data_IF_328203641012
#
_entry.id   IF_328203641012
#
_cell.length_a   1.000
_cell.length_b   1.000
_cell.length_c   1.000
_cell.angle_alpha   90.00
_cell.angle_beta   90.00
_cell.angle_gamma   90.00
#
_symmetry.space_group_name_H-M   'P 1'
#
loop_
_entity.id
_entity.type
_entity.pdbx_description
1 polymer ?
#
# COMPACT_ATOMS: atom_id res chain seq x y z
N UNK A 1 -2.08 -37.35 4.34
CA UNK A 1 -0.66 -36.96 4.67
C UNK A 1 0.52 -36.89 3.45
N UNK A 2 0.63 -36.11 2.80
CA UNK A 2 0.83 -35.86 1.33
C UNK A 2 2.78 -36.21 2.10
N UNK A 3 3.69 -36.55 1.44
CA UNK A 3 4.84 -37.17 1.27
C UNK A 3 5.87 -35.29 1.88
N UNK A 4 5.05 -34.12 1.27
CA UNK A 4 5.47 -33.10 1.71
C UNK A 4 5.36 -32.62 3.18
N UNK A 5 4.15 -33.18 3.64
CA UNK A 5 3.95 -32.52 4.87
C UNK A 5 5.20 -33.16 6.48
N UNK A 6 5.14 -35.01 5.51
CA UNK A 6 5.46 -35.55 6.31
C UNK A 6 7.43 -34.79 6.66
N UNK A 7 7.76 -34.36 5.23
CA UNK A 7 9.20 -33.81 5.07
C UNK A 7 9.27 -32.54 6.05
N UNK A 8 8.17 -31.57 5.89
CA UNK A 8 8.82 -30.52 6.95
C UNK A 8 8.17 -30.71 8.49
N UNK A 9 7.68 -31.48 9.03
CA UNK A 9 7.01 -32.06 10.03
C UNK A 9 8.62 -32.37 10.51
N UNK A 10 9.55 -32.95 9.65
CA UNK A 10 11.08 -33.78 10.31
C UNK A 10 12.25 -32.71 10.15
N UNK A 11 11.58 -31.52 9.22
CA UNK A 11 12.81 -30.59 9.69
C UNK A 11 12.42 -29.36 10.41
N UNK A 12 10.83 -29.60 11.21
CA UNK A 12 10.69 -28.99 11.77
C UNK A 12 11.20 -29.22 13.27
N UNK A 13 10.89 -30.42 12.94
CA UNK A 13 11.30 -30.73 14.67
C UNK A 13 12.51 -30.93 15.21
N UNK A 14 13.93 -31.12 13.72
CA UNK A 14 15.19 -31.33 13.48
C UNK A 14 16.03 -29.87 13.63
N UNK A 15 15.43 -28.68 13.18
CA UNK A 15 16.55 -27.53 13.45
C UNK A 15 16.10 -26.81 14.13
N UNK A 16 16.83 -26.09 14.70
CA UNK A 16 16.55 -25.15 16.54
C UNK A 16 16.27 -23.83 15.57
N UNK A 17 15.58 -23.99 14.38
CA UNK A 17 14.92 -22.49 14.08
C UNK A 17 13.21 -22.33 14.92
N UNK A 18 13.43 -21.18 14.55
CA UNK A 18 11.98 -20.15 15.33
C UNK A 18 11.03 -20.86 13.84
N UNK A 19 9.96 -21.67 14.17
CA UNK A 19 9.07 -21.85 12.71
C UNK A 19 8.05 -21.12 12.69
N UNK A 20 8.06 -19.99 11.81
CA UNK A 20 6.75 -19.33 11.83
C UNK A 20 5.57 -19.67 10.62
N UNK A 21 4.98 -21.29 11.40
CA UNK A 21 3.49 -21.98 10.91
C UNK A 21 2.52 -21.02 10.33
N UNK A 22 2.56 -19.53 11.00
CA UNK A 22 0.94 -19.01 10.38
C UNK A 22 1.86 -17.65 9.75
N UNK A 23 2.93 -17.62 9.10
CA UNK A 23 3.53 -16.84 7.77
C UNK A 23 3.20 -17.27 6.95
N UNK A 24 2.49 -16.79 6.12
CA UNK A 24 1.32 -17.45 4.82
C UNK A 24 2.17 -16.03 3.83
N UNK A 25 3.19 -14.83 4.40
CA UNK A 25 3.10 -14.06 4.02
C UNK A 25 4.72 -14.20 3.38
N UNK A 26 5.34 -13.48 2.44
CA UNK A 26 6.83 -13.75 1.57
C UNK A 26 7.62 -13.69 2.90
N UNK A 27 9.10 -14.16 2.04
CA UNK A 27 10.61 -14.13 2.98
C UNK A 27 10.75 -12.34 2.57
N UNK A 28 10.83 -11.55 3.78
CA UNK A 28 10.98 -9.87 3.77
C UNK A 28 12.81 -9.91 3.41
N UNK A 29 13.08 -8.80 2.50
CA UNK A 29 14.78 -8.74 1.95
C UNK A 29 15.15 -7.72 3.14
N UNK A 30 15.29 -7.43 4.04
CA UNK A 30 16.03 -6.34 5.13
C UNK A 30 17.06 -5.20 4.11
N UNK A 31 17.35 -5.90 3.23
CA UNK A 31 18.54 -4.88 2.34
C UNK A 31 18.20 -3.61 1.85
N UNK A 32 18.70 -2.54 1.75
CA UNK A 32 18.16 -1.24 1.03
C UNK A 32 17.24 -0.57 2.17
N UNK A 33 16.92 -1.02 3.36
CA UNK A 33 16.34 -0.19 4.40
C UNK A 33 17.31 0.20 5.46
N UNK A 34 17.27 1.85 6.01
CA UNK A 34 18.33 2.04 7.04
C UNK A 34 18.03 1.34 7.85
N UNK A 35 17.41 0.54 8.69
CA UNK A 35 16.94 -0.58 9.61
C UNK A 35 17.55 -1.95 9.41
N UNK A 36 18.24 -2.09 8.30
CA UNK A 36 19.43 -3.27 7.89
C UNK A 36 19.90 -3.80 8.67
N UNK A 37 20.66 -2.94 9.67
CA UNK A 37 21.43 -2.92 10.31
C UNK A 37 21.70 -4.19 11.16
N UNK A 38 21.14 -5.20 11.67
CA UNK A 38 21.03 -6.54 12.24
C UNK A 38 21.12 -7.29 11.33
N UNK A 39 21.14 -7.10 10.08
CA UNK A 39 21.05 -8.28 9.24
C UNK A 39 22.17 -8.21 8.68
N UNK A 40 23.30 -9.40 8.26
CA UNK A 40 24.09 -9.57 7.55
C UNK A 40 24.37 -10.38 6.35
N UNK A 41 23.62 -11.49 6.19
CA UNK A 41 23.28 -11.80 5.01
C UNK A 41 21.66 -12.88 4.73
N UNK A 42 20.93 -12.66 3.58
CA UNK A 42 19.53 -13.30 3.56
C UNK A 42 19.68 -14.37 2.88
N UNK A 43 19.51 -15.66 3.44
CA UNK A 43 19.76 -17.16 2.43
C UNK A 43 18.52 -17.46 1.58
N UNK A 44 17.71 -17.34 0.50
CA UNK A 44 16.18 -18.22 0.13
C UNK A 44 16.80 -19.49 -0.61
N UNK A 45 16.35 -20.22 -0.26
CA UNK A 45 16.01 -21.48 -0.80
C UNK A 45 14.29 -22.13 -2.04
N UNK A 46 14.74 -21.04 -3.22
CA UNK A 46 13.56 -21.52 -3.83
C UNK A 46 13.99 -23.05 -4.65
N UNK A 47 13.31 -23.68 -3.98
CA UNK A 47 12.92 -25.17 -3.98
C UNK A 47 11.96 -25.38 -5.53
N UNK A 48 11.56 -24.27 -5.92
CA UNK A 48 10.65 -24.31 -7.21
C UNK A 48 11.29 -24.07 -8.28
N UNK A 49 12.20 -23.06 -8.10
CA UNK A 49 13.40 -22.87 -9.23
C UNK A 49 14.48 -23.60 -8.95
N UNK A 50 14.94 -24.31 -8.18
CA UNK A 50 15.69 -25.08 -8.03
C UNK A 50 16.94 -23.91 -7.79
N UNK A 51 17.12 -23.03 -6.92
CA UNK A 51 18.37 -21.97 -6.55
C UNK A 51 18.38 -21.54 -5.42
N UNK A 52 19.44 -21.72 -4.95
CA UNK A 52 19.72 -20.97 -3.66
C UNK A 52 20.32 -19.65 -3.70
N UNK A 53 19.05 -18.31 -3.00
CA UNK A 53 20.15 -16.89 -3.90
C UNK A 53 20.51 -16.37 -1.74
N UNK A 54 21.71 -15.45 -2.55
CA UNK A 54 22.13 -15.32 -1.56
C UNK A 54 21.89 -13.36 -1.59
N UNK A 55 21.51 -13.25 -0.44
CA UNK A 55 21.83 -11.47 -0.49
C UNK A 55 22.45 -10.95 0.03
N UNK A 56 22.73 -9.73 0.61
CA UNK A 56 23.56 -9.11 1.65
C UNK A 56 23.27 -7.40 1.26
N UNK A 57 24.03 -6.52 1.80
CA UNK A 57 24.07 -5.24 1.66
C UNK A 57 24.93 -4.73 0.28
N UNK A 58 25.53 -5.90 -0.51
CA UNK A 58 26.63 -5.38 -1.65
C UNK A 58 25.64 -5.91 -2.80
N UNK A 59 25.29 -6.58 -3.22
CA UNK A 59 24.07 -7.67 -3.83
C UNK A 59 23.70 -8.13 -3.58
N UNK A 60 22.80 -9.01 -4.83
CA UNK A 60 22.31 -10.59 -4.61
C UNK A 60 23.12 -11.23 -5.37
N UNK A 61 23.32 -12.65 -5.07
CA UNK A 61 23.84 -13.97 -6.21
C UNK A 61 23.14 -14.93 -6.32
N UNK A 62 22.97 -15.88 -6.95
CA UNK A 62 22.55 -16.76 -6.93
C UNK A 62 22.93 -18.53 -7.29
N UNK A 63 23.06 -19.75 -7.09
CA UNK A 63 23.54 -20.53 -7.64
C UNK A 63 22.16 -21.20 -7.62
N UNK A 64 22.65 -22.86 -8.73
CA UNK A 64 21.52 -23.70 -8.55
C UNK A 64 21.76 -24.62 -7.23
N UNK A 65 20.78 -25.19 -7.25
CA UNK A 65 20.84 -26.63 -5.84
C UNK A 65 21.39 -27.61 -6.18
N UNK A 66 20.91 -28.13 -7.40
CA UNK A 66 21.56 -29.07 -7.92
C UNK A 66 23.28 -29.12 -7.70
N UNK A 67 23.89 -28.07 -8.08
CA UNK A 67 25.63 -27.78 -7.73
C UNK A 67 26.07 -28.01 -6.45
N UNK A 68 24.87 -27.96 -5.14
CA UNK A 68 25.36 -27.78 -3.95
C UNK A 68 25.24 -29.28 -3.60
N UNK A 69 24.59 -29.94 -4.36
CA UNK A 69 24.58 -31.51 -4.15
C UNK A 69 26.22 -32.58 -4.60
N UNK A 70 26.23 -31.90 -5.79
CA UNK A 70 27.41 -32.29 -6.75
C UNK A 70 29.21 -32.06 -5.99
N UNK A 71 29.21 -30.93 -5.29
CA UNK A 71 30.46 -30.40 -4.88
C UNK A 71 30.49 -29.63 -3.70
N UNK A 72 31.25 -29.14 -2.94
CA UNK A 72 31.84 -28.03 -2.34
C UNK A 72 31.63 -26.84 -3.21
N UNK A 73 30.67 -25.89 -2.28
CA UNK A 73 30.49 -24.39 -3.21
C UNK A 73 30.86 -23.44 -2.19
N UNK A 74 31.54 -22.20 -3.15
CA UNK A 74 31.66 -21.14 -2.27
C UNK A 74 30.94 -20.26 -2.76
N UNK A 75 30.94 -19.14 -1.92
CA UNK A 75 29.98 -17.52 -2.69
C UNK A 75 30.99 -16.75 -4.02
N UNK A 76 32.17 -17.28 -4.15
CA UNK A 76 32.48 -16.90 -6.06
C UNK A 76 32.18 -17.61 -6.41
N UNK A 77 31.49 -19.18 -6.67
CA UNK A 77 30.91 -19.75 -7.64
C UNK A 77 28.82 -19.44 -7.82
N UNK A 78 28.69 -18.37 -6.81
CA UNK A 78 27.39 -18.05 -7.38
C UNK A 78 27.63 -16.92 -8.59
N UNK A 79 26.08 -16.58 -9.30
CA UNK A 79 26.01 -16.11 -10.66
C UNK A 79 25.75 -14.52 -10.07
N UNK A 80 26.23 -13.61 -10.11
CA UNK A 80 25.96 -11.90 -9.55
C UNK A 80 24.35 -11.74 -10.09
N UNK A 81 23.88 -11.19 -9.62
CA UNK A 81 22.45 -10.74 -10.21
C UNK A 81 22.29 -8.84 -9.99
N UNK A 82 23.16 -8.32 -9.33
CA UNK A 82 23.44 -6.80 -9.44
C UNK A 82 23.30 -6.46 -8.04
N UNK A 83 22.23 -5.61 -7.92
CA UNK A 83 21.93 -5.07 -6.54
C UNK A 83 20.84 -5.76 -5.90
N UNK A 84 20.94 -5.41 -4.32
CA UNK A 84 20.45 -5.89 -3.33
C UNK A 84 18.83 -6.27 -3.49
N UNK A 85 18.37 -4.89 -4.02
CA UNK A 85 16.79 -4.29 -4.56
C UNK A 85 16.59 -4.77 -5.84
N UNK A 86 15.92 -5.66 -6.09
CA UNK A 86 15.28 -5.99 -7.68
C UNK A 86 14.78 -4.66 -8.45
N UNK A 87 15.66 -4.30 -9.86
CA UNK A 87 15.31 -3.31 -10.35
C UNK A 87 13.43 -3.10 -10.42
N UNK A 88 12.88 -2.04 -10.67
CA UNK A 88 11.58 -1.44 -10.74
C UNK A 88 11.39 -2.44 -12.23
N UNK A 89 10.81 -3.02 -12.34
CA UNK A 89 9.35 -3.27 -13.79
C UNK A 89 8.81 -1.93 -14.40
N UNK A 90 9.58 -1.53 -15.03
CA UNK A 90 8.76 -0.70 -15.82
C UNK A 90 7.86 -1.48 -16.62
N UNK A 91 6.51 -1.07 -17.08
CA UNK A 91 5.94 -1.51 -17.79
C UNK A 91 6.03 -1.16 -18.53
N UNK A 92 6.05 -2.39 -20.22
CA UNK A 92 6.39 -1.76 -21.37
C UNK A 92 5.16 -1.78 -21.77
N UNK A 93 4.29 -1.06 -22.93
CA UNK A 93 3.88 -0.44 -23.33
C UNK A 93 3.93 0.48 -24.52
N UNK A 94 3.26 0.26 -25.68
CA UNK A 94 3.72 0.81 -26.89
C UNK A 94 3.16 1.68 -26.60
N UNK A 95 4.33 2.96 -26.91
CA UNK A 95 4.62 4.23 -27.01
C UNK A 95 3.59 5.18 -28.25
N UNK A 96 3.19 4.55 -28.93
CA UNK A 96 2.36 4.81 -30.06
C UNK A 96 1.01 4.83 -29.09
N UNK A 97 0.33 4.50 -28.77
CA UNK A 97 -1.06 4.30 -28.25
C UNK A 97 -1.47 5.74 -27.53
N UNK A 98 -2.58 6.31 -27.92
CA UNK A 98 -3.42 7.50 -27.80
C UNK A 98 -4.07 7.02 -26.30
N UNK A 99 -2.87 7.07 -25.18
CA UNK A 99 -3.71 7.44 -23.47
C UNK A 99 -4.88 7.88 -23.30
N UNK A 100 -5.93 7.70 -22.38
CA UNK A 100 -6.92 8.36 -22.20
C UNK A 100 -6.02 9.30 -20.87
N UNK A 101 -6.71 10.35 -20.82
CA UNK A 101 -5.97 11.37 -20.16
C UNK A 101 -7.84 12.55 -19.07
N UNK A 102 -7.66 11.22 -18.42
CA UNK A 102 -8.83 12.41 -17.17
C UNK A 102 -9.03 13.20 -16.73
N UNK A 103 -9.50 14.41 -16.70
CA UNK A 103 -9.65 15.59 -15.89
C UNK A 103 -9.82 14.84 -14.39
N UNK A 104 -8.95 14.76 -13.90
CA UNK A 104 -8.73 14.51 -12.49
C UNK A 104 -9.40 15.59 -11.51
N UNK A 105 -10.64 15.42 -10.95
CA UNK A 105 -10.59 16.46 -9.63
C UNK A 105 -10.82 15.86 -8.38
N UNK A 106 -9.91 15.92 -7.30
CA UNK A 106 -9.80 15.64 -6.11
C UNK A 106 -9.63 17.28 -4.94
N UNK A 107 -10.69 17.30 -4.57
CA UNK A 107 -10.47 18.13 -3.23
C UNK A 107 -9.55 18.17 -2.67
N UNK A 108 -8.86 19.70 -2.66
CA UNK A 108 -8.09 20.09 -1.78
C UNK A 108 -7.66 19.86 -0.28
N UNK A 109 -8.94 18.98 0.60
CA UNK A 109 -8.74 18.56 2.09
C UNK A 109 -8.28 17.55 1.75
N UNK A 110 -9.15 16.54 0.49
CA UNK A 110 -9.11 15.23 0.62
C UNK A 110 -7.70 15.21 0.16
N UNK A 111 -6.74 15.58 -0.65
CA UNK A 111 -5.55 16.04 -1.29
C UNK A 111 -4.86 15.80 -0.09
N UNK A 112 -4.96 17.00 0.23
CA UNK A 112 -4.07 17.36 1.74
C UNK A 112 -3.93 16.42 2.85
N UNK A 113 -5.10 15.76 3.17
CA UNK A 113 -4.75 14.44 4.06
C UNK A 113 -4.36 13.31 3.61
N UNK A 114 -5.02 12.72 2.53
CA UNK A 114 -4.83 11.14 2.14
C UNK A 114 -3.86 10.90 1.68
N UNK A 115 -2.61 11.87 0.50
CA UNK A 115 -1.62 11.76 -0.36
C UNK A 115 -0.67 11.93 0.80
N UNK A 116 -1.12 12.50 1.95
CA UNK A 116 0.46 12.41 3.14
C UNK A 116 0.00 11.24 3.84
N UNK A 117 -1.01 10.78 4.25
CA UNK A 117 -1.31 9.62 4.94
C UNK A 117 -0.69 8.51 3.95
N UNK A 118 -0.83 8.34 2.55
CA UNK A 118 -0.64 7.23 1.72
C UNK A 118 1.16 7.21 1.29
N UNK A 119 2.09 8.16 1.65
CA UNK A 119 3.52 8.82 1.52
C UNK A 119 3.87 8.56 3.00
N UNK A 120 3.14 8.35 3.81
CA UNK A 120 3.66 7.90 4.98
C UNK A 120 3.68 6.23 5.07
N UNK A 121 2.24 5.62 4.44
CA UNK A 121 1.84 4.62 4.35
C UNK A 121 3.54 3.62 3.29
N UNK A 122 3.54 4.76 2.65
CA UNK A 122 4.72 4.02 1.56
C UNK A 122 6.13 4.20 2.35
N UNK A 123 6.16 5.20 3.34
CA UNK A 123 7.29 5.35 4.34
C UNK A 123 7.43 4.34 5.08
N UNK A 124 6.62 4.14 5.83
CA UNK A 124 6.61 2.73 6.87
C UNK A 124 6.60 1.60 6.14
N UNK A 125 6.52 1.20 5.52
CA UNK A 125 5.87 0.05 4.86
C UNK A 125 7.24 -0.53 3.40
N UNK A 126 8.18 0.43 3.09
CA UNK A 126 9.05 0.26 2.41
C UNK A 126 9.89 -1.19 1.70
N UNK A 127 9.73 -1.48 3.42
CA UNK A 127 10.69 -2.57 3.34
C UNK A 127 10.12 -3.49 2.52
N UNK A 128 8.65 -3.83 2.19
CA UNK A 128 7.75 -5.00 1.90
C UNK A 128 7.94 -4.17 0.30
N UNK A 129 7.57 -3.07 -0.27
CA UNK A 129 7.18 -2.59 -1.72
C UNK A 129 8.20 -2.63 -1.84
N UNK A 130 9.39 -2.57 -2.06
CA UNK A 130 10.83 -2.87 -2.75
C UNK A 130 11.25 -4.12 -3.44
N UNK A 131 10.22 -5.09 -3.04
CA UNK A 131 10.36 -6.73 -3.14
C UNK A 131 9.40 -7.25 -4.55
N UNK A 132 9.21 -8.28 -4.31
CA UNK A 132 8.50 -8.81 -4.62
C UNK A 132 7.71 -9.83 -3.77
N UNK A 133 6.20 -9.71 -4.03
CA UNK A 133 5.33 -10.19 -3.09
C UNK A 133 4.34 -11.22 -3.12
N UNK A 134 3.60 -12.58 -2.80
CA UNK A 134 2.69 -13.34 -3.30
C UNK A 134 1.36 -12.53 -3.38
N UNK A 135 0.62 -13.62 -3.65
CA UNK A 135 -0.65 -12.85 -4.16
C UNK A 135 -1.52 -12.16 -3.10
N UNK A 136 -1.29 -12.87 -1.71
CA UNK A 136 -2.14 -13.10 -0.27
C UNK A 136 -1.46 -11.24 0.23
N UNK A 137 0.17 -11.28 -0.06
CA UNK A 137 0.83 -10.20 0.66
C UNK A 137 -0.13 -8.83 -0.12
N UNK A 138 0.11 -9.00 -1.92
CA UNK A 138 -0.80 -8.14 -3.11
C UNK A 138 -1.71 -7.51 -2.27
N UNK A 139 -3.08 -8.63 -2.20
CA UNK A 139 -4.39 -8.03 -2.00
C UNK A 139 -4.09 -7.43 -0.19
N UNK A 140 -3.37 -7.64 0.66
CA UNK A 140 -3.49 -7.15 2.08
C UNK A 140 -3.16 -5.71 1.04
N UNK A 141 -2.30 -5.40 1.35
CA UNK A 141 -1.34 -4.30 0.91
C UNK A 141 -2.46 -3.16 -0.05
N UNK A 142 -3.31 -3.95 -0.63
CA UNK A 142 -4.20 -3.13 -1.72
C UNK A 142 -5.24 -2.78 -1.57
N UNK A 143 -5.96 -3.53 -0.80
CA UNK A 143 -6.70 -3.42 1.04
C UNK A 143 -6.37 -2.04 1.72
N UNK A 144 -5.27 -2.26 2.07
CA UNK A 144 -5.05 -1.16 2.76
C UNK A 144 -5.02 0.22 2.36
N UNK A 145 -4.39 0.26 1.06
CA UNK A 145 -4.43 1.45 -0.01
C UNK A 145 -5.92 2.06 -0.24
N UNK A 146 -6.52 0.96 -0.72
CA UNK A 146 -8.29 1.44 -0.55
C UNK A 146 -8.79 1.85 0.42
N UNK A 147 -8.60 1.41 1.50
CA UNK A 147 -8.98 1.66 2.98
C UNK A 147 -8.32 3.08 3.46
N UNK A 148 -6.85 3.56 3.35
CA UNK A 148 -6.81 4.73 3.31
C UNK A 148 -7.31 5.95 2.84
N UNK A 149 -7.18 5.83 0.90
CA UNK A 149 -7.73 6.64 0.02
C UNK A 149 -9.64 6.22 0.20
N UNK A 150 -10.05 5.66 0.61
CA UNK A 150 -11.30 5.40 0.97
C UNK A 150 -12.01 6.08 2.45
N UNK A 151 -11.18 6.38 3.27
CA UNK A 151 -10.65 6.96 4.48
C UNK A 151 -11.44 6.04 5.42
N UNK A 152 -11.83 4.60 5.21
CA UNK A 152 -12.36 3.37 5.87
C UNK A 152 -11.15 3.05 7.38
N UNK A 153 -10.78 3.36 7.53
CA UNK A 153 -10.21 3.32 8.59
C UNK A 153 -10.65 3.94 10.19
N UNK A 154 -9.90 3.27 11.52
CA UNK A 154 -10.10 3.94 12.62
C UNK A 154 -8.68 4.76 12.75
N UNK A 155 -8.77 6.01 13.59
CA UNK A 155 -8.07 6.63 14.33
C UNK A 155 -7.86 6.61 15.86
N UNK A 156 -7.03 5.89 16.38
CA UNK A 156 -6.94 5.35 18.03
C UNK A 156 -6.05 6.64 18.42
N UNK A 157 -6.28 7.06 19.87
CA UNK A 157 -5.87 7.91 20.41
C UNK A 157 -5.10 7.19 21.62
N UNK A 158 -3.71 7.38 22.15
CA UNK A 158 -3.34 7.02 23.23
C UNK A 158 -2.40 8.05 23.32
N UNK A 159 -2.75 8.03 24.49
CA UNK A 159 -2.37 8.90 25.80
C UNK A 159 -1.56 8.34 26.58
N UNK A 160 -1.40 7.21 26.67
CA UNK A 160 -0.49 6.66 27.50
C UNK A 160 1.27 6.45 27.54
N UNK A 161 2.17 6.61 28.36
CA UNK A 161 3.49 6.38 28.42
C UNK A 161 3.73 4.84 27.83
N UNK A 162 4.60 5.14 27.68
CA UNK A 162 5.50 3.71 26.19
C UNK A 162 6.72 3.83 27.65
N UNK A 163 6.74 2.85 28.04
CA UNK A 163 8.17 2.07 28.89
C UNK A 163 9.13 1.15 27.98
N UNK A 164 9.07 1.06 26.64
CA UNK A 164 9.80 0.33 25.15
C UNK A 164 10.01 1.26 23.97
N UNK A 165 11.03 0.91 24.16
CA UNK A 165 11.48 1.67 22.73
C UNK A 165 11.45 0.43 21.32
N UNK A 166 11.70 0.93 19.88
CA UNK A 166 11.51 -0.02 19.38
C UNK A 166 10.96 0.56 18.07
N UNK A 167 10.82 0.24 16.91
CA UNK A 167 9.96 0.89 15.51
C UNK A 167 8.71 0.41 15.37
N UNK A 168 7.76 1.59 14.84
CA UNK A 168 6.33 0.40 14.61
C UNK A 168 5.94 -0.49 13.46
N UNK A 169 7.13 -0.15 12.59
CA UNK A 169 7.40 -1.37 12.02
C UNK A 169 8.53 -1.67 11.55
N UNK A 170 8.87 -2.96 11.53
CA UNK A 170 10.13 -3.49 11.70
C UNK A 170 10.13 -4.21 10.28
N UNK A 171 11.77 -4.11 9.79
CA UNK A 171 11.91 -4.63 8.52
C UNK A 171 11.56 -6.30 8.14
N UNK A 172 11.19 -6.95 9.17
CA UNK A 172 10.38 -8.21 9.24
C UNK A 172 8.94 -8.69 9.38
N UNK A 173 8.26 -7.14 9.92
CA UNK A 173 6.67 -7.30 9.62
C UNK A 173 6.29 -7.49 8.45
N UNK A 174 5.04 -8.26 8.59
CA UNK A 174 4.22 -8.85 7.26
C UNK A 174 2.67 -7.94 7.64
N UNK A 175 2.46 -7.68 6.38
CA UNK A 175 0.66 -6.88 7.34
C UNK A 175 -0.03 -8.53 7.40
N UNK A 176 -0.11 -7.84 8.97
CA UNK A 176 -1.20 -8.86 9.69
C UNK A 176 -2.54 -8.57 9.46
N UNK A 177 -3.08 -7.64 8.29
CA UNK A 177 -4.65 -6.84 7.97
C UNK A 177 -5.09 -8.20 7.36
N UNK A 178 -6.26 -8.20 6.74
CA UNK A 178 -7.37 -8.74 6.36
C UNK A 178 -7.19 -8.54 4.86
N UNK A 179 -6.85 -9.88 4.04
CA UNK A 179 -6.51 -9.42 2.74
C UNK A 179 -7.62 -9.56 1.50
N UNK A 180 -8.23 -9.04 0.63
CA UNK A 180 -9.05 -9.15 -0.31
C UNK A 180 -9.36 -10.91 -0.55
N UNK A 181 -10.90 -11.04 -0.42
CA UNK A 181 -10.80 -12.05 -1.03
C UNK A 181 -10.57 -12.96 -2.85
N UNK A 182 -10.65 -11.99 -3.41
CA UNK A 182 -10.33 -11.96 -4.96
C UNK A 182 -9.85 -11.02 -5.41
N UNK A 183 -8.67 -11.52 -6.82
CA UNK A 183 -8.06 -10.60 -7.40
C UNK A 183 -8.94 -9.14 -8.23
N UNK A 184 -10.29 -9.45 -8.36
CA UNK A 184 -11.32 -8.82 -8.83
C UNK A 184 -12.42 -8.53 -8.20
N UNK A 185 -12.37 -6.97 -7.49
CA UNK A 185 -13.31 -6.44 -6.34
C UNK A 185 -13.76 -5.07 -6.59
N UNK A 186 -15.13 -5.19 -5.98
CA UNK A 186 -15.93 -3.98 -6.36
C UNK A 186 -15.88 -2.96 -5.53
N UNK A 187 -15.50 -1.78 -5.78
CA UNK A 187 -15.44 -0.71 -4.43
C UNK A 187 -16.07 0.81 -5.02
N UNK A 188 -17.22 0.77 -4.52
CA UNK A 188 -18.25 2.27 -4.98
C UNK A 188 -18.69 1.62 -6.44
N UNK A 189 -18.22 1.97 -7.59
CA UNK A 189 -18.60 2.26 -8.64
C UNK A 189 -17.19 1.84 -9.58
N UNK A 190 -16.48 1.36 -8.87
CA UNK A 190 -15.21 1.21 -9.52
C UNK A 190 -15.18 -0.62 -9.34
N UNK A 191 -14.49 -0.83 -10.40
CA UNK A 191 -14.11 -2.63 -10.20
C UNK A 191 -12.37 -2.53 -10.45
N UNK A 192 -11.48 -2.56 -8.97
CA UNK A 192 -10.71 -3.06 -8.81
C UNK A 192 -9.84 -4.01 -9.13
N UNK A 193 -8.75 -4.28 -10.18
CA UNK A 193 -8.27 -5.40 -10.76
C UNK A 193 -6.49 -5.37 -10.14
N UNK A 194 -6.61 -6.65 -9.18
CA UNK A 194 -5.23 -6.95 -8.57
C UNK A 194 -4.25 -7.49 -9.42
N UNK A 195 -3.03 -7.05 -9.72
CA UNK A 195 -2.48 -7.84 -10.71
C UNK A 195 -0.82 -7.51 -10.20
N UNK A 196 0.16 -8.51 -10.49
CA UNK A 196 1.79 -8.19 -9.92
C UNK A 196 2.15 -7.48 -11.06
N UNK A 197 1.77 -7.00 -12.30
CA UNK A 197 1.76 -6.84 -13.79
C UNK A 197 0.51 -5.81 -13.99
N UNK A 198 0.93 -4.78 -14.81
CA UNK A 198 -0.53 -4.13 -15.24
C UNK A 198 -1.00 -4.60 -16.46
N UNK A 199 -0.17 -5.31 -17.34
CA UNK A 199 -0.70 -5.75 -18.79
C UNK A 199 -1.50 -7.44 -18.37
N UNK A 200 -1.53 -7.70 -16.95
CA UNK A 200 -2.24 -9.02 -16.67
C UNK A 200 -3.18 -8.17 -16.14
N UNK A 201 -3.65 -7.47 -15.48
CA UNK A 201 -4.62 -7.11 -15.02
C UNK A 201 -5.84 -5.98 -16.40
N UNK A 202 -5.01 -5.53 -17.49
CA UNK A 202 -5.56 -4.85 -18.68
C UNK A 202 -6.53 -5.90 -18.98
N UNK A 203 -5.52 -7.32 -19.61
CA UNK A 203 -6.33 -8.29 -19.48
C UNK A 203 -7.39 -8.99 -19.05
N UNK A 204 -7.33 -9.49 -18.02
CA UNK A 204 -8.70 -9.14 -17.29
C UNK A 204 -9.59 -8.08 -16.99
N UNK A 205 -9.29 -7.10 -17.22
CA UNK A 205 -10.37 -6.03 -17.33
C UNK A 205 -10.94 -5.92 -18.94
N UNK A 206 -10.51 -5.83 -19.73
CA UNK A 206 -10.84 -6.37 -21.52
C UNK A 206 -11.54 -7.71 -21.02
N UNK A 207 -10.99 -8.96 -20.49
CA UNK A 207 -11.92 -10.11 -20.51
C UNK A 207 -13.36 -9.95 -19.80
N UNK A 208 -13.27 -9.16 -18.81
CA UNK A 208 -14.84 -9.05 -17.99
C UNK A 208 -15.59 -7.55 -19.16
N UNK A 209 -15.16 -7.03 -19.46
CA UNK A 209 -15.72 -6.17 -20.25
C UNK A 209 -16.44 -6.83 -21.40
N UNK A 210 -15.83 -8.14 -21.75
CA UNK A 210 -16.23 -8.68 -23.09
C UNK A 210 -17.05 -9.72 -22.50
N UNK A 211 -17.44 -10.14 -21.42
CA UNK A 211 -18.06 -11.21 -20.91
C UNK A 211 -19.80 -10.64 -20.48
N UNK A 212 -20.70 -11.49 -20.99
CA UNK A 212 -21.78 -11.05 -20.96
C UNK A 212 -22.88 -10.50 -19.91
N UNK A 213 -21.98 -10.26 -19.06
CA UNK A 213 -21.77 -9.57 -16.90
C UNK A 213 -21.95 -8.50 -17.36
N UNK A 214 -21.03 -8.54 -18.20
CA UNK A 214 -21.29 -6.66 -18.09
C UNK A 214 -22.42 -6.31 -19.32
N UNK A 215 -23.73 -6.38 -18.42
CA UNK A 215 -24.88 -6.47 -18.97
C UNK A 215 -25.20 -4.27 -19.09
N UNK A 216 -25.88 -3.91 -20.02
CA UNK A 216 -25.55 -2.73 -20.80
C UNK A 216 -26.54 -1.62 -19.69
N UNK A 217 -26.78 -2.10 -18.10
CA UNK A 217 -27.14 -1.13 -17.44
C UNK A 217 -26.72 -0.22 -16.29
N UNK A 218 -24.86 -0.14 -16.73
CA UNK A 218 -23.97 0.70 -16.31
C UNK A 218 -23.95 2.08 -17.38
N UNK A 219 -24.85 2.75 -17.62
CA UNK A 219 -24.49 3.69 -18.12
C UNK A 219 -23.33 4.66 -18.05
N UNK A 220 -22.57 5.19 -18.07
CA UNK A 220 -21.28 5.79 -18.42
C UNK A 220 -21.99 7.30 -17.16
N UNK A 221 -21.45 6.60 -15.76
CA UNK A 221 -21.38 7.62 -15.26
C UNK A 221 -20.92 8.83 -15.49
N UNK A 222 -21.38 10.19 -16.06
CA UNK A 222 -20.43 10.97 -16.40
C UNK A 222 -20.61 11.73 -15.12
N UNK A 223 -19.13 12.35 -14.15
CA UNK A 223 -18.93 13.38 -13.47
C UNK A 223 -20.20 14.42 -13.47
N UNK A 224 -19.91 15.16 -12.28
CA UNK A 224 -21.04 16.18 -12.14
C UNK A 224 -20.25 16.97 -13.90
N UNK A 225 -19.10 17.05 -14.33
CA UNK A 225 -18.55 18.31 -15.09
C UNK A 225 -18.80 17.17 -16.69
N UNK A 226 -19.25 16.32 -16.50
CA UNK A 226 -19.61 15.59 -17.84
C UNK A 226 -18.48 14.54 -18.37
N UNK A 227 -17.06 14.34 -17.89
CA UNK A 227 -16.09 13.47 -18.15
C UNK A 227 -16.74 11.90 -17.56
N UNK A 228 -16.20 10.66 -18.39
CA UNK A 228 -16.36 9.67 -18.26
C UNK A 228 -15.72 8.94 -17.36
N UNK A 229 -16.39 8.64 -16.29
CA UNK A 229 -15.73 7.78 -15.03
C UNK A 229 -14.91 6.42 -15.22
N UNK A 230 -14.15 6.36 -14.61
CA UNK A 230 -13.22 5.20 -14.79
C UNK A 230 -13.98 4.05 -14.48
N UNK A 231 -14.31 2.83 -15.13
CA UNK A 231 -15.10 1.99 -14.68
C UNK A 231 -14.58 0.71 -14.24
N UNK A 232 -12.56 0.41 -14.61
CA UNK A 232 -12.05 -0.43 -13.63
C UNK A 232 -10.57 0.93 -13.21
N UNK A 233 -9.95 0.18 -11.87
CA UNK A 233 -8.59 0.37 -11.56
C UNK A 233 -8.09 -0.78 -11.60
N UNK A 234 -6.91 -0.49 -12.79
CA UNK A 234 -5.53 -2.26 -12.60
C UNK A 234 -5.26 -1.28 -11.66
N UNK A 235 -4.40 -2.36 -10.17
CA UNK A 235 -3.49 -1.52 -9.37
C UNK A 235 -2.97 -2.90 -8.91
N UNK A 236 -1.08 -2.58 -9.19
CA UNK A 236 -0.19 -3.55 -8.78
C UNK A 236 0.78 -3.22 -7.54
N UNK A 237 0.05 -2.28 -6.42
CA UNK A 237 0.21 -1.59 -5.27
C UNK A 237 1.83 -0.53 -6.23
N UNK A 238 2.86 -1.09 -7.18
CA UNK A 238 3.72 -0.27 -7.60
C UNK A 238 3.53 0.75 -8.74
N UNK A 239 2.38 0.15 -9.60
CA UNK A 239 1.49 1.18 -10.61
C UNK A 239 0.25 1.24 -10.32
N UNK A 240 -0.56 2.45 -10.74
CA UNK A 240 -1.78 2.18 -11.34
C UNK A 240 -2.42 2.64 -12.63
N UNK A 241 -3.33 1.94 -13.10
CA UNK A 241 -3.54 2.24 -13.95
C UNK A 241 -5.52 2.48 -14.01
N UNK A 242 -5.86 3.72 -14.75
CA UNK A 242 -7.26 3.99 -15.03
C UNK A 242 -7.88 3.39 -16.23
N UNK A 243 -9.07 2.55 -16.50
CA UNK A 243 -9.70 2.28 -17.70
C UNK A 243 -11.32 2.57 -17.48
N UNK A 244 -11.31 3.00 -18.91
CA UNK A 244 -12.69 3.34 -19.09
C UNK A 244 -13.53 2.48 -20.54
N UNK A 245 -14.62 1.61 -20.17
CA UNK A 245 -14.90 1.06 -21.05
C UNK A 245 -15.73 1.75 -22.58
N UNK A 246 -15.67 2.03 -23.34
CA UNK A 246 -16.46 2.68 -24.27
C UNK A 246 -17.25 1.89 -25.47
N UNK A 247 -17.17 0.41 -25.25
CA UNK A 247 -18.13 -0.34 -25.81
C UNK A 247 -17.77 -1.65 -25.81
N UNK A 248 -18.28 -2.62 -26.08
CA UNK A 248 -18.42 -4.19 -26.45
C UNK A 248 -17.00 -4.57 -26.48
N UNK A 249 -15.97 -4.86 -25.73
CA UNK A 249 -14.68 -5.39 -26.09
C UNK A 249 -14.00 -4.28 -26.23
N UNK A 250 -14.12 -2.93 -25.64
CA UNK A 250 -13.60 -1.76 -26.33
C UNK A 250 -13.45 -1.14 -24.89
N UNK A 251 -11.84 -0.62 -24.43
CA UNK A 251 -11.53 0.02 -23.65
C UNK A 251 -10.38 0.61 -23.84
N UNK A 252 -10.28 2.04 -23.23
CA UNK A 252 -9.43 3.29 -23.10
C UNK A 252 -8.86 3.21 -21.69
N UNK A 253 -7.60 3.32 -21.64
CA UNK A 253 -7.10 3.33 -20.65
C UNK A 253 -5.73 4.85 -20.41
N UNK A 254 -5.55 4.87 -19.01
CA UNK A 254 -4.41 5.85 -19.15
C UNK A 254 -3.06 5.23 -19.30
N UNK A 255 -2.35 5.93 -19.38
CA UNK A 255 -0.76 5.40 -19.16
C UNK A 255 -0.86 4.72 -17.37
N UNK A 256 0.59 3.84 -17.07
CA UNK A 256 0.58 3.24 -15.73
C UNK A 256 1.13 4.16 -15.40
N UNK A 257 0.84 4.67 -14.50
CA UNK A 257 1.34 5.77 -13.69
C UNK A 257 1.90 4.92 -12.17
N UNK A 258 3.49 5.64 -11.79
CA UNK A 258 4.28 5.23 -10.39
C UNK A 258 3.65 5.26 -8.95
N UNK A 259 3.27 3.97 -8.29
CA UNK A 259 2.54 4.33 -6.89
C UNK A 259 3.43 3.82 -6.21
N UNK A 260 3.72 2.72 -5.37
CA UNK A 260 4.10 2.36 -4.23
C UNK A 260 5.62 1.37 -4.57
N UNK A 261 6.83 2.09 -4.45
CA UNK A 261 8.18 1.46 -5.28
C UNK A 261 8.93 0.77 -3.81
N UNK A 262 8.70 1.43 -2.58
CA UNK A 262 9.37 1.60 -1.17
C UNK A 262 10.40 2.16 -1.52
N UNK A 263 11.17 2.68 -3.08
CA UNK A 263 12.32 3.16 -2.72
C UNK A 263 12.41 4.63 -3.14
N UNK A 264 13.33 5.35 -2.32
CA UNK A 264 13.33 6.50 -1.98
C UNK A 264 14.41 7.17 -3.30
N UNK A 265 15.11 6.78 -3.74
CA UNK A 265 16.03 6.82 -4.42
C UNK A 265 15.59 7.16 -5.96
N UNK A 266 14.39 6.42 -6.31
CA UNK A 266 13.58 6.36 -7.42
C UNK A 266 12.79 7.40 -7.51
N UNK A 267 12.36 7.63 -5.78
CA UNK A 267 11.18 8.60 -6.27
C UNK A 267 9.80 8.48 -5.27
N UNK A 268 9.61 9.40 -4.59
CA UNK A 268 7.79 8.68 -3.98
C UNK A 268 6.55 8.61 -5.07
N UNK A 269 5.47 8.25 -4.55
CA UNK A 269 4.67 7.57 -5.80
C UNK A 269 4.11 8.88 -6.30
N UNK A 270 3.51 9.38 -7.64
CA UNK A 270 3.49 10.05 -8.29
C UNK A 270 2.02 11.11 -7.87
N UNK A 271 2.08 12.35 -7.61
CA UNK A 271 0.64 12.67 -7.49
C UNK A 271 -0.11 12.86 -8.08
N UNK A 272 -0.52 12.53 -9.35
CA UNK A 272 -1.01 12.16 -10.34
C UNK A 272 -1.74 10.56 -10.15
N UNK A 273 -0.93 9.61 -9.51
CA UNK A 273 -1.06 8.27 -9.33
C UNK A 273 -1.57 8.16 -7.64
N UNK A 274 -1.47 8.90 -6.86
CA UNK A 274 -2.32 9.13 -6.03
C UNK A 274 -3.71 10.22 -5.62
N UNK A 275 -4.09 10.71 -7.35
CA UNK A 275 -5.05 11.69 -7.61
C UNK A 275 -6.12 10.49 -8.31
N UNK A 276 -5.31 9.59 -9.03
CA UNK A 276 -6.17 8.57 -9.45
C UNK A 276 -6.66 7.65 -8.65
N UNK A 277 -5.71 7.45 -7.61
CA UNK A 277 -6.59 6.63 -6.20
C UNK A 277 -8.02 7.14 -5.80
N UNK A 278 -7.88 8.44 -5.30
CA UNK A 278 -8.16 9.01 -4.62
C UNK A 278 -10.08 9.30 -5.36
N UNK A 279 -9.79 9.65 -7.05
CA UNK A 279 -10.80 9.92 -7.43
C UNK A 279 -11.44 8.73 -7.90
N UNK A 280 -10.84 7.76 -8.53
CA UNK A 280 -11.66 6.23 -8.58
C UNK A 280 -12.26 5.58 -7.82
N UNK A 281 -11.75 6.15 -6.30
CA UNK A 281 -12.55 5.46 -5.12
C UNK A 281 -13.34 6.59 -4.40
N UNK A 282 -13.50 7.46 -5.00
CA UNK A 282 -14.06 8.50 -4.31
C UNK A 282 -15.95 8.12 -4.21
N UNK A 283 -16.61 7.45 -5.17
CA UNK A 283 -18.13 6.56 -4.75
C UNK A 283 -18.21 5.45 -3.68
N UNK A 284 -17.32 5.24 -3.24
CA UNK A 284 -16.69 4.12 -1.88
C UNK A 284 -16.32 5.26 -0.73
N UNK A 285 -16.60 6.66 -0.52
CA UNK A 285 -16.64 7.44 0.79
C UNK A 285 -18.39 7.35 0.66
N UNK A 286 -18.17 7.78 2.13
CA UNK A 286 -19.58 7.57 2.70
C UNK A 286 -20.22 9.24 2.79
N UNK A 287 -21.26 9.23 1.19
CA UNK A 287 -21.64 10.83 1.22
C UNK A 287 -22.78 11.09 1.72
N UNK A 288 -22.01 11.99 2.99
CA UNK A 288 -22.72 12.82 4.59
C UNK A 288 -23.13 14.38 3.94
N UNK A 289 -23.75 14.70 3.44
CA UNK A 289 -24.65 16.27 3.23
C UNK A 289 -25.12 16.55 4.79
N UNK A 290 -24.66 17.64 5.22
CA UNK A 290 -24.93 18.06 6.67
C UNK A 290 -25.33 19.30 6.37
N UNK A 291 -26.09 20.15 7.69
CA UNK A 291 -26.19 21.57 7.52
C UNK A 291 -25.32 22.16 7.50
N UNK A 292 -24.01 21.40 8.58
CA UNK A 292 -22.69 22.37 8.96
C UNK A 292 -21.85 23.13 7.46
N UNK A 293 -22.28 22.13 6.15
CA UNK A 293 -21.30 22.71 5.27
C UNK A 293 -22.03 24.18 4.91
N UNK A 294 -22.94 24.23 5.07
CA UNK A 294 -23.29 26.06 5.02
C UNK A 294 -22.90 27.29 6.02
N UNK A 295 -22.52 26.63 7.41
CA UNK A 295 -21.99 27.78 8.10
C UNK A 295 -20.52 27.82 7.35
N UNK A 296 -19.39 29.34 7.64
CA UNK A 296 -18.65 29.48 7.53
C UNK A 296 -17.51 28.66 8.31
N UNK A 297 -16.42 29.01 7.26
CA UNK A 297 -15.40 27.28 6.90
C UNK A 297 -14.53 27.75 8.67
N UNK A 298 -14.85 28.72 9.39
CA UNK A 298 -13.89 29.17 10.49
C UNK A 298 -14.81 28.33 11.84
N UNK A 299 -16.06 28.37 11.43
CA UNK A 299 -17.08 27.54 12.57
C UNK A 299 -16.87 26.09 12.17
N UNK A 300 -16.81 26.02 11.22
CA UNK A 300 -16.43 24.48 10.87
C UNK A 300 -15.62 23.65 11.22
N UNK A 301 -14.40 24.84 11.43
CA UNK A 301 -12.61 24.47 11.82
C UNK A 301 -13.21 24.49 13.54
N UNK A 302 -13.62 25.26 14.11
CA UNK A 302 -13.84 25.01 15.49
C UNK A 302 -15.12 23.67 15.92
N UNK A 303 -15.74 23.40 15.03
CA UNK A 303 -16.47 22.45 15.61
C UNK A 303 -15.85 21.01 15.16
N UNK A 304 -14.58 21.02 14.34
CA UNK A 304 -13.84 19.51 13.89
C UNK A 304 -12.79 19.85 15.08
N UNK A 305 -12.65 20.69 15.84
CA UNK A 305 -11.97 20.79 16.86
C UNK A 305 -12.12 20.05 18.29
N UNK A 306 -13.59 20.09 18.53
CA UNK A 306 -14.37 19.54 19.81
C UNK A 306 -14.78 17.74 19.07
N UNK A 307 -14.45 17.70 18.04
CA UNK A 307 -14.78 16.63 17.61
C UNK A 307 -13.68 15.24 18.20
N UNK A 308 -12.29 15.30 18.79
CA UNK A 308 -11.49 14.36 18.57
C UNK A 308 -10.36 15.26 19.86
N UNK A 309 -9.82 14.51 20.55
CA UNK A 309 -8.07 14.94 21.46
C UNK A 309 -7.15 15.29 20.53
N UNK A 310 -7.30 14.16 19.01
CA UNK A 310 -6.47 14.24 18.62
C UNK A 310 -6.49 15.47 17.30
N UNK A 311 -5.71 16.18 16.18
CA UNK A 311 -5.98 16.25 15.51
C UNK A 311 -6.55 15.98 13.73
N UNK A 312 -5.48 14.35 14.00
CA UNK A 312 -5.86 13.50 12.70
C UNK A 312 -7.24 13.13 12.40
N UNK A 313 -8.10 12.81 13.54
CA UNK A 313 -9.25 12.17 13.67
C UNK A 313 -9.98 13.48 13.30
N UNK A 314 -10.00 14.55 13.64
CA UNK A 314 -10.73 15.92 13.70
C UNK A 314 -10.79 16.17 11.91
N UNK A 315 -9.46 15.90 11.11
CA UNK A 315 -8.51 15.79 9.70
C UNK A 315 -9.66 15.16 8.62
N UNK A 316 -9.73 13.57 9.54
CA UNK A 316 -10.34 12.33 8.80
C UNK A 316 -12.09 12.58 8.52
N UNK A 317 -12.81 13.29 9.81
CA UNK A 317 -13.83 13.63 9.96
C UNK A 317 -13.90 15.01 8.30
N UNK A 318 -13.34 16.07 8.72
CA UNK A 318 -13.35 17.11 7.89
C UNK A 318 -13.47 16.53 6.48
N UNK A 319 -12.78 15.64 6.20
CA UNK A 319 -12.54 14.66 4.58
C UNK A 319 -14.19 14.35 4.70
N UNK A 320 -14.29 13.49 5.48
CA UNK A 320 -15.89 12.58 5.16
C UNK A 320 -16.69 13.78 5.01
N UNK A 321 -17.01 14.57 5.79
CA UNK A 321 -18.16 15.88 5.90
C UNK A 321 -17.85 16.90 4.96
N UNK A 322 -16.60 16.81 4.35
CA UNK A 322 -16.69 17.70 3.43
C UNK A 322 -16.46 19.55 4.04
N UNK A 323 -16.20 19.70 5.31
CA UNK A 323 -16.28 20.40 6.24
C UNK A 323 -14.84 20.72 6.59
N UNK A 324 -14.64 21.87 7.08
CA UNK A 324 -13.58 22.59 7.30
C UNK A 324 -12.56 23.15 6.26
N UNK A 325 -11.00 23.63 6.47
CA UNK A 325 -9.89 24.03 6.07
C UNK A 325 -9.52 22.93 5.54
N UNK A 326 -8.47 22.78 4.39
CA UNK A 326 -7.62 21.44 3.96
C UNK A 326 -6.45 21.28 5.38
N UNK A 327 -6.13 20.51 5.68
CA UNK A 327 -5.60 20.05 6.97
C UNK A 327 -4.13 20.51 6.52
N UNK A 328 -3.83 21.11 7.61
CA UNK A 328 -2.11 21.72 7.66
C UNK A 328 -1.30 21.00 7.89
N UNK A 329 -1.09 19.76 8.56
CA UNK A 329 -0.66 19.19 9.17
C UNK A 329 0.06 19.43 10.65
N UNK A 330 -0.67 19.94 11.44
CA UNK A 330 -0.63 20.88 12.59
C UNK A 330 -1.82 21.08 13.44
N UNK A 331 -1.10 21.00 15.08
CA UNK A 331 -1.90 21.07 15.68
C UNK A 331 -1.28 21.93 17.20
N UNK A 332 -2.29 23.29 16.71
CA UNK A 332 -1.45 24.40 17.16
C UNK A 332 -0.22 24.89 16.52
N UNK A 333 0.75 25.58 17.21
CA UNK A 333 1.82 26.08 17.04
C UNK A 333 2.78 23.95 16.64
N UNK A 334 2.86 23.14 16.90
CA UNK A 334 3.19 22.01 17.08
C UNK A 334 3.00 21.13 15.24
N UNK A 335 3.97 20.79 14.82
CA UNK A 335 3.76 20.07 13.54
C UNK A 335 3.65 18.58 14.51
N UNK A 336 2.42 17.78 13.22
CA UNK A 336 1.99 16.62 13.36
C UNK A 336 2.65 15.77 12.35
N UNK A 337 3.77 14.54 12.15
CA UNK A 337 4.48 13.92 12.25
C UNK A 337 4.62 12.78 12.10
N UNK A 338 4.80 11.83 11.13
CA UNK A 338 4.95 10.71 11.26
C UNK A 338 5.49 9.90 12.61
N UNK A 339 5.68 8.86 13.57
CA UNK A 339 6.48 8.59 14.47
C UNK A 339 6.58 7.31 13.99
N UNK A 340 8.06 7.06 13.41
CA UNK A 340 8.67 5.51 12.90
C UNK A 340 9.44 4.85 13.89
N UNK A 341 9.13 5.68 15.47
CA UNK A 341 9.56 4.82 16.79
C UNK A 341 9.04 5.02 17.70
N UNK A 342 8.98 4.00 18.55
CA UNK A 342 8.27 3.85 19.85
C UNK A 342 9.22 4.92 20.85
N UNK A 343 8.73 6.28 20.90
CA UNK A 343 9.22 6.99 22.15
C UNK A 343 9.05 6.66 23.83
N UNK A 344 9.71 6.70 24.09
CA UNK A 344 9.98 6.81 25.83
C UNK A 344 9.01 7.88 26.39
N UNK A 345 7.65 7.57 26.72
CA UNK A 345 7.30 8.69 27.24
C UNK A 345 6.26 8.75 28.48
N UNK A 346 6.57 9.75 29.55
CA UNK A 346 5.77 9.79 30.63
C UNK A 346 4.48 9.92 30.29
N UNK A 347 3.51 9.27 31.27
CA UNK A 347 1.55 9.99 31.01
C UNK A 347 1.20 10.94 30.66
N UNK A 348 0.39 11.34 30.30
CA UNK A 348 -0.13 12.80 30.13
C UNK A 348 0.45 13.59 28.75
N UNK A 349 1.33 13.09 27.60
CA UNK A 349 2.67 13.89 26.68
C UNK A 349 1.24 14.06 25.75
N UNK A 350 1.45 14.59 24.77
CA UNK A 350 0.91 14.95 23.42
C UNK A 350 0.22 13.68 23.14
N UNK A 351 -1.13 13.93 22.20
CA UNK A 351 -1.92 12.79 22.12
C UNK A 351 -1.33 12.16 20.50
N UNK A 352 -0.99 10.65 20.41
CA UNK A 352 -0.55 9.97 19.37
C UNK A 352 -1.88 9.64 19.06
N UNK A 353 -2.20 9.69 17.60
CA UNK A 353 -3.01 9.38 16.45
C UNK A 353 -2.20 7.96 16.13
N UNK A 354 -2.90 6.67 16.19
CA UNK A 354 -2.52 5.66 15.57
C UNK A 354 -3.70 5.21 15.01
N UNK A 355 -3.21 4.82 13.42
CA UNK A 355 -4.42 3.65 12.29
C UNK A 355 -4.36 3.06 12.20
N UNK A 356 -5.91 2.06 12.83
CA UNK A 356 -6.12 1.11 12.45
C UNK A 356 -6.59 0.11 11.76
N UNK A 357 -6.97 -0.70 10.51
CA UNK A 357 -7.71 -1.49 10.03
C UNK A 357 -8.37 -2.50 11.08
N UNK A 358 -9.37 -1.89 11.72
CA UNK A 358 -9.95 -2.89 12.78
C UNK A 358 -9.22 -3.44 13.74
N UNK A 359 -9.13 -4.30 14.13
CA UNK A 359 -8.03 -5.19 15.73
C UNK A 359 -6.70 -4.95 15.13
N UNK A 360 -5.95 -4.44 13.99
CA UNK A 360 -4.55 -4.68 13.54
C UNK A 360 -4.41 -3.20 13.14
N UNK A 361 -3.22 -2.63 13.96
CA UNK A 361 -2.71 -1.37 13.40
C UNK A 361 -1.61 -1.21 12.32
N UNK A 362 -2.29 -0.63 11.42
CA UNK A 362 -1.52 -0.14 9.88
C UNK A 362 0.26 0.45 9.93
N UNK A 363 0.42 0.36 11.21
CA UNK A 363 1.48 1.08 11.77
C UNK A 363 1.99 2.32 11.17
N UNK A 364 0.93 3.23 11.09
CA UNK A 364 1.12 4.64 10.46
C UNK A 364 0.76 5.16 12.02
N UNK A 365 1.36 5.99 12.65
CA UNK A 365 1.20 6.97 14.19
C UNK A 365 2.11 8.16 13.89
N UNK A 366 0.88 8.99 14.11
CA UNK A 366 0.98 10.34 13.88
C UNK A 366 1.62 11.12 15.83
N UNK A 367 2.35 12.23 15.75
CA UNK A 367 2.78 12.86 17.10
C UNK A 367 2.58 14.51 16.94
N UNK A 368 2.08 14.97 17.29
CA UNK A 368 2.67 16.92 17.44
C UNK A 368 3.88 16.63 18.23
N UNK A 369 4.84 17.50 17.96
CA UNK A 369 6.01 18.00 17.77
C UNK A 369 6.24 19.25 17.92
N UNK A 370 6.75 20.35 18.95
CA UNK A 370 7.70 21.38 19.01
C UNK A 370 8.79 20.69 17.69
N UNK A 371 8.87 21.89 16.44
CA UNK A 371 10.21 21.60 15.54
C UNK A 371 11.50 21.79 16.27
#
# INVERSE_FOLDING_TARGET
MTFIEATFDALHKSLPFKWNDHEKYDTVNPFGDPRQLQYHALWTFDTQNDVLRHTNRDGCSQIRLALLRERVVSLADMESLGGPIPLPLEPTFDSELLYWKPQVEVDDRTRAFTHHLLLDFHRQWRHILRNRYNSVTLRALARAIIRLSTLDFEVRHDTGGHGSRGVHVWITHLPAWEPFKADFVRVGNVYIVLCQAIQEGLSMAQQHVSSQDFSTTESPSTTDSGEAQAHYMILSVKHIMLCHATGPNSLKHTAPEPLFNGDYGVGPPSDLALDYLVWATASARPWIFTTLQSLPVEVQDIILKYVSAGTVLAAKVGCLLGLGSPFLWKDGPLMVTLEERYSIRPSGSSVESQVWFGEHKSGIVYLARGG
#
